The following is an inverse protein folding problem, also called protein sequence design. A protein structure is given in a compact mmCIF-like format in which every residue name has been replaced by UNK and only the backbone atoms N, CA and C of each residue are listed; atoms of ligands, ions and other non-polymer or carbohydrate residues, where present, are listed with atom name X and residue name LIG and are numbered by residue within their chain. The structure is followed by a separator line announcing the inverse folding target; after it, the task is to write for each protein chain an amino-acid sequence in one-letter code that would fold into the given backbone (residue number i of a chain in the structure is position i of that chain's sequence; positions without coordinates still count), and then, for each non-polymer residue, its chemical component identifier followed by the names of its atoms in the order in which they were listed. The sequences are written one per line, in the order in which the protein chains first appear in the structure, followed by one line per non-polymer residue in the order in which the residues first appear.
data_IF_460138392867
#
_entry.id   IF_460138392867
#
_cell.length_a   1.000
_cell.length_b   1.000
_cell.length_c   1.000
_cell.angle_alpha   90.00
_cell.angle_beta   90.00
_cell.angle_gamma   90.00
#
_symmetry.space_group_name_H-M   'P 1'
#
loop_
_entity.id
_entity.type
_entity.pdbx_description
1 polymer ?
#
# COMPACT_ATOMS: atom_id res chain seq x y z
N UNK A 1 6.35 2.25 28.19
CA UNK A 1 7.81 2.69 28.09
C UNK A 1 7.54 4.05 26.92
N UNK A 2 8.00 5.18 26.98
CA UNK A 2 8.48 6.27 26.29
C UNK A 2 9.80 6.24 25.70
N UNK A 3 9.86 5.27 24.39
CA UNK A 3 10.77 4.92 23.86
C UNK A 3 10.81 6.14 22.86
N UNK A 4 9.94 7.08 22.57
CA UNK A 4 10.14 8.70 21.89
C UNK A 4 11.00 9.19 22.49
N UNK A 5 11.01 9.64 23.74
CA UNK A 5 11.68 10.08 24.67
C UNK A 5 13.16 9.74 25.06
N UNK A 6 12.91 8.77 24.87
CA UNK A 6 14.71 7.41 25.06
C UNK A 6 15.65 8.12 23.61
N UNK A 7 14.78 7.61 22.81
CA UNK A 7 15.25 8.39 21.35
C UNK A 7 15.81 9.51 21.57
N UNK A 8 15.32 10.65 22.19
CA UNK A 8 14.86 11.81 22.12
C UNK A 8 16.98 12.31 22.50
N UNK A 9 17.00 11.99 23.70
CA UNK A 9 17.48 11.83 24.80
C UNK A 9 19.02 11.07 24.64
N UNK A 10 19.05 10.21 23.52
CA UNK A 10 19.87 9.68 22.96
C UNK A 10 21.16 10.22 22.87
N UNK A 11 22.74 10.26 23.45
CA UNK A 11 23.79 10.90 23.64
C UNK A 11 24.66 10.53 22.18
N UNK A 12 25.10 11.08 21.21
CA UNK A 12 26.02 10.82 19.98
C UNK A 12 27.32 10.48 21.04
N UNK A 13 27.64 9.01 20.46
CA UNK A 13 28.58 8.11 21.18
C UNK A 13 29.81 8.16 19.72
N UNK A 14 29.00 7.95 18.09
CA UNK A 14 29.55 7.30 17.43
C UNK A 14 30.00 8.68 16.02
N UNK A 15 30.36 9.08 15.36
CA UNK A 15 29.92 9.49 13.97
C UNK A 15 28.99 9.73 13.11
N UNK A 16 28.99 8.11 13.54
CA UNK A 16 27.93 7.71 11.87
C UNK A 16 26.94 6.70 12.67
N UNK A 17 25.39 6.41 12.15
CA UNK A 17 24.14 5.93 13.12
C UNK A 17 23.98 5.38 11.60
N UNK A 18 23.85 4.15 12.14
CA UNK A 18 23.56 3.05 11.00
C UNK A 18 22.19 2.10 11.66
N UNK A 19 20.98 2.58 10.93
CA UNK A 19 19.92 2.00 11.26
C UNK A 19 19.62 1.16 10.25
N UNK A 20 18.65 -0.31 10.34
CA UNK A 20 18.13 -1.30 9.61
C UNK A 20 16.87 -1.07 10.02
N UNK A 21 15.91 -1.05 8.74
CA UNK A 21 14.35 -1.32 8.80
C UNK A 21 14.06 -2.49 9.51
N UNK A 22 13.60 -2.99 10.34
CA UNK A 22 13.10 -4.02 10.76
C UNK A 22 11.95 -5.13 9.95
N UNK A 23 11.21 -4.15 9.46
CA UNK A 23 9.96 -4.69 8.36
C UNK A 23 10.69 -5.11 7.41
N UNK A 24 11.19 -6.07 6.52
CA UNK A 24 11.02 -5.95 4.83
C UNK A 24 12.42 -5.80 4.91
N UNK A 25 13.13 -5.59 6.07
CA UNK A 25 15.16 -5.54 5.62
C UNK A 25 15.57 -6.77 6.90
N UNK A 26 14.69 -6.89 8.04
CA UNK A 26 15.84 -7.77 9.15
C UNK A 26 15.04 -8.71 8.88
N UNK A 27 13.81 -9.01 9.21
CA UNK A 27 12.55 -9.65 9.24
C UNK A 27 11.59 -9.83 7.91
N UNK A 28 11.52 -11.26 7.16
CA UNK A 28 10.78 -10.78 6.13
C UNK A 28 8.96 -11.07 6.58
N UNK A 29 8.29 -9.64 7.57
CA UNK A 29 6.94 -9.97 7.94
C UNK A 29 6.39 -9.25 6.77
N UNK A 30 7.13 -8.79 5.70
CA UNK A 30 6.34 -7.71 4.50
C UNK A 30 5.39 -9.00 3.63
N UNK A 31 6.20 -10.11 3.40
CA UNK A 31 5.23 -11.24 2.49
C UNK A 31 4.63 -11.78 3.10
N UNK A 32 4.37 -11.74 4.50
CA UNK A 32 3.11 -12.22 5.02
C UNK A 32 1.59 -11.42 4.91
N UNK A 33 2.12 -10.09 5.55
CA UNK A 33 1.27 -9.17 5.33
C UNK A 33 0.85 -8.56 4.04
N UNK A 34 1.59 -9.17 3.14
CA UNK A 34 0.58 -8.59 1.75
C UNK A 34 -0.29 -9.52 1.52
N UNK A 35 0.32 -10.61 1.62
CA UNK A 35 -0.09 -11.47 1.15
C UNK A 35 -1.62 -12.57 1.80
N UNK A 36 -1.68 -12.36 2.95
CA UNK A 36 -2.23 -12.99 4.44
C UNK A 36 -3.43 -11.57 4.90
N UNK A 37 -2.91 -10.72 4.98
CA UNK A 37 -3.63 -9.27 5.76
C UNK A 37 -3.92 -8.12 4.58
N UNK A 38 -3.37 -8.13 3.47
CA UNK A 38 -3.90 -6.45 2.83
C UNK A 38 -4.35 -7.35 1.44
N UNK A 39 -3.91 -8.07 0.64
CA UNK A 39 -4.48 -8.65 -0.19
C UNK A 39 -5.82 -9.28 -0.35
N UNK A 40 -5.97 -10.18 0.72
CA UNK A 40 -7.62 -10.41 0.85
C UNK A 40 -8.62 -9.22 1.55
N UNK A 41 -8.38 -7.81 2.49
CA UNK A 41 -8.82 -6.94 2.62
C UNK A 41 -9.12 -6.03 1.19
N UNK A 42 -8.09 -5.98 0.11
CA UNK A 42 -8.04 -5.10 -0.68
C UNK A 42 -9.20 -6.54 -2.01
N UNK A 43 -9.39 -7.79 -2.34
CA UNK A 43 -10.06 -8.13 -2.74
C UNK A 43 -11.46 -8.68 -2.45
N UNK A 44 -11.80 -8.05 -0.91
CA UNK A 44 -13.05 -7.88 0.22
C UNK A 44 -13.43 -6.49 -0.56
N UNK A 45 -12.91 -5.47 -0.33
CA UNK A 45 -13.19 -4.18 -0.52
C UNK A 45 -13.55 -3.89 -2.21
N UNK A 46 -12.97 -4.61 -2.87
CA UNK A 46 -13.22 -3.94 -4.27
C UNK A 46 -14.24 -5.39 -5.27
N UNK A 47 -14.55 -6.25 -4.27
CA UNK A 47 -15.70 -7.05 -5.06
C UNK A 47 -14.71 -8.13 -5.70
N UNK A 48 -13.26 -8.47 -5.84
CA UNK A 48 -12.45 -9.34 -6.53
C UNK A 48 -12.48 -10.91 -6.47
N UNK A 49 -13.56 -11.38 -5.88
CA UNK A 49 -13.46 -12.45 -5.38
C UNK A 49 -13.78 -13.50 -6.71
N UNK A 50 -14.59 -12.79 -7.79
CA UNK A 50 -14.65 -13.95 -9.31
C UNK A 50 -13.25 -14.24 -9.49
N UNK A 51 -12.39 -13.14 -9.92
CA UNK A 51 -10.68 -13.12 -10.43
C UNK A 51 -9.76 -13.07 -9.06
N UNK A 52 -10.05 -13.91 -8.03
CA UNK A 52 -9.32 -13.93 -7.18
C UNK A 52 -7.83 -13.88 -6.85
N UNK A 53 -7.63 -15.24 -7.96
CA UNK A 53 -6.33 -15.58 -8.44
C UNK A 53 -5.36 -14.23 -8.93
N UNK A 54 -6.26 -13.78 -10.33
CA UNK A 54 -5.38 -12.44 -10.66
C UNK A 54 -5.52 -11.12 -9.97
N UNK A 55 -6.16 -11.03 -8.83
CA UNK A 55 -6.30 -9.71 -7.63
C UNK A 55 -5.05 -10.31 -7.09
N UNK A 56 -4.67 -11.16 -6.79
CA UNK A 56 -2.97 -11.80 -5.93
C UNK A 56 -2.24 -11.30 -6.29
N UNK A 57 -2.05 -11.81 -7.79
CA UNK A 57 -1.09 -12.09 -8.41
C UNK A 57 -0.43 -9.82 -8.97
N UNK A 58 -1.45 -9.32 -9.20
CA UNK A 58 -1.34 -8.29 -9.60
C UNK A 58 -0.97 -7.32 -7.82
N UNK A 59 -1.83 -8.06 -7.12
CA UNK A 59 -1.57 -7.17 -5.86
C UNK A 59 -0.17 -7.04 -5.28
N UNK A 60 0.20 -8.69 -5.17
CA UNK A 60 1.74 -9.04 -4.93
C UNK A 60 2.90 -8.45 -5.90
N UNK A 61 2.44 -8.05 -7.23
CA UNK A 61 3.69 -7.51 -8.32
C UNK A 61 3.44 -6.26 -7.70
N UNK A 62 2.49 -5.51 -7.72
CA UNK A 62 2.43 -4.22 -7.34
C UNK A 62 3.58 -4.03 -5.54
N UNK A 63 3.25 -4.49 -4.90
CA UNK A 63 3.67 -4.45 -3.32
C UNK A 63 4.68 -5.30 -3.05
N UNK A 64 5.60 -6.25 -3.41
CA UNK A 64 6.54 -7.11 -3.78
C UNK A 64 7.83 -7.17 -4.56
N UNK A 65 7.07 -7.77 -5.73
CA UNK A 65 7.71 -8.03 -6.89
C UNK A 65 8.25 -7.27 -8.06
N UNK A 66 7.57 -5.44 -7.81
CA UNK A 66 8.00 -5.01 -8.49
C UNK A 66 8.92 -3.46 -8.38
N UNK A 67 9.68 -2.50 -8.98
CA UNK A 67 10.12 -1.28 -8.60
C UNK A 67 9.10 -0.71 -8.08
N UNK A 68 7.93 -0.87 -7.95
CA UNK A 68 6.84 -0.33 -6.69
C UNK A 68 6.66 -0.76 -5.46
N UNK A 69 7.34 -1.94 -5.09
CA UNK A 69 7.68 -1.90 -3.95
C UNK A 69 7.68 -1.47 -3.06
N UNK A 70 6.98 -1.29 -1.36
CA UNK A 70 7.24 -0.32 -0.80
C UNK A 70 6.41 1.28 -0.61
N UNK A 71 5.73 1.46 -1.82
CA UNK A 71 5.04 2.59 -2.76
C UNK A 71 3.76 2.55 -1.50
N UNK A 72 3.54 3.52 -1.22
CA UNK A 72 2.22 4.26 -0.18
C UNK A 72 0.91 3.32 -0.81
N UNK A 73 -0.20 3.30 0.38
CA UNK A 73 -1.07 1.96 0.05
C UNK A 73 -2.25 2.94 -0.77
N UNK A 74 -2.00 4.31 -1.05
CA UNK A 74 -3.33 5.26 -1.79
C UNK A 74 -2.31 4.83 -3.57
N UNK A 75 -1.22 4.92 -4.06
CA UNK A 75 -0.73 4.97 -4.73
C UNK A 75 -0.68 3.47 -5.34
N UNK A 76 -0.63 2.35 -4.32
CA UNK A 76 -0.77 0.95 -4.78
C UNK A 76 -2.26 0.61 -5.45
N UNK A 77 -3.29 1.14 -4.31
CA UNK A 77 -4.78 1.07 -5.16
C UNK A 77 -4.91 1.88 -6.45
N UNK A 78 -4.17 2.95 -6.84
CA UNK A 78 -4.47 3.45 -8.17
C UNK A 78 -3.51 2.59 -9.26
N UNK A 79 -2.40 2.14 -9.25
CA UNK A 79 -2.01 1.28 -10.01
C UNK A 79 -2.68 -0.35 -9.82
N UNK A 80 -3.27 -0.85 -9.00
CA UNK A 80 -4.09 -2.10 -8.86
C UNK A 80 -5.23 -1.79 -9.58
N UNK A 81 -6.00 -0.65 -9.29
CA UNK A 81 -7.15 -0.54 -10.54
C UNK A 81 -6.50 -0.06 -11.89
N UNK A 82 -6.01 0.97 -12.17
CA UNK A 82 -5.13 0.53 -13.41
C UNK A 82 -4.80 -0.42 -14.08
N UNK A 83 -4.09 -1.40 -14.10
CA UNK A 83 -3.86 -2.82 -14.59
C UNK A 83 -4.69 -4.00 -14.09
N UNK A 84 -5.81 -3.91 -13.75
CA UNK A 84 -7.42 -4.27 -13.52
C UNK A 84 -8.00 -4.10 -14.52
N UNK A 85 -7.89 -2.88 -15.01
CA UNK A 85 -8.70 -2.16 -16.23
C UNK A 85 -7.67 -2.60 -17.67
N UNK A 86 -6.74 -2.79 -17.65
CA UNK A 86 -5.57 -3.38 -18.76
C UNK A 86 -5.60 -4.80 -18.86
N UNK A 87 -6.40 -6.24 -17.92
CA UNK A 87 -6.36 -7.28 -17.95
C UNK A 87 -8.17 -7.70 -18.55
N UNK A 88 -8.39 -8.01 -19.46
CA UNK A 88 -9.48 -8.77 -19.85
C UNK A 88 -9.64 -9.96 -19.18
N UNK A 89 -9.36 -10.36 -18.17
CA UNK A 89 -9.54 -11.62 -17.25
C UNK A 89 -10.64 -10.88 -16.66
N UNK A 90 -10.54 -9.98 -15.63
CA UNK A 90 -11.23 -9.43 -15.04
C UNK A 90 -12.81 -8.74 -15.84
N UNK A 91 -12.76 -8.30 -16.71
CA UNK A 91 -14.04 -8.12 -17.51
C UNK A 91 -14.32 -8.95 -18.30
N UNK A 92 -13.93 -10.57 -18.47
CA UNK A 92 -14.60 -11.36 -18.41
C UNK A 92 -15.15 -12.46 -17.47
N UNK A 93 -14.79 -11.61 -15.93
CA UNK A 93 -15.85 -12.07 -15.04
C UNK A 93 -16.97 -11.04 -14.52
N UNK A 94 -17.05 -10.01 -15.31
CA UNK A 94 -18.31 -8.92 -15.09
C UNK A 94 -17.56 -8.16 -14.03
N UNK A 95 -16.13 -7.89 -13.20
CA UNK A 95 -15.11 -6.79 -12.76
C UNK A 95 -15.16 -5.82 -13.78
N UNK A 96 -15.72 -4.51 -13.60
CA UNK A 96 -15.90 -3.24 -14.25
C UNK A 96 -15.46 -2.15 -12.88
N UNK A 97 -14.50 -2.51 -12.77
CA UNK A 97 -13.43 -1.40 -11.74
C UNK A 97 -13.18 0.21 -12.66
N UNK A 98 -13.61 1.19 -12.45
CA UNK A 98 -12.95 2.40 -13.27
C UNK A 98 -11.56 2.14 -12.75
N UNK A 99 -10.47 2.28 -14.11
CA UNK A 99 -9.23 2.20 -13.81
C UNK A 99 -8.28 3.00 -13.05
N UNK A 100 -9.34 4.16 -12.43
CA UNK A 100 -8.47 5.10 -11.30
C UNK A 100 -9.72 5.49 -10.52
N UNK A 101 -9.19 5.94 -9.28
CA UNK A 101 -10.06 7.05 -8.73
C UNK A 101 -9.98 7.89 -8.34
N UNK A 102 -10.59 9.22 -9.59
CA UNK A 102 -9.96 10.71 -9.80
C UNK A 102 -9.93 11.37 -8.26
N UNK A 103 -10.89 11.33 -7.36
CA UNK A 103 -10.83 11.65 -6.46
C UNK A 103 -9.57 11.36 -5.25
N UNK A 104 -9.19 10.27 -5.63
CA UNK A 104 -7.94 10.13 -4.73
C UNK A 104 -6.53 10.49 -5.51
N UNK A 105 -6.63 10.27 -7.19
CA UNK A 105 -5.87 10.89 -8.12
C UNK A 105 -5.55 12.71 -7.58
N UNK A 106 -6.59 13.28 -7.45
CA UNK A 106 -6.81 14.69 -7.02
C UNK A 106 -6.40 14.93 -5.90
N UNK A 107 -6.36 14.37 -4.63
CA UNK A 107 -5.92 14.19 -3.07
C UNK A 107 -4.05 14.16 -3.10
N UNK A 108 -4.10 13.03 -3.95
CA UNK A 108 -2.45 12.74 -3.90
C UNK A 108 -1.79 13.55 -4.53
N UNK A 109 -2.10 14.82 -5.28
CA UNK A 109 -1.29 15.85 -5.61
C UNK A 109 -1.40 17.16 -4.21
N UNK A 110 -2.23 17.13 -4.07
CA UNK A 110 -2.31 17.98 -2.76
C UNK A 110 -1.79 17.82 -1.46
N UNK A 111 -1.35 16.61 -0.92
CA UNK A 111 -1.55 16.00 0.20
C UNK A 111 -0.20 15.32 0.68
N UNK A 112 0.96 15.71 1.28
CA UNK A 112 2.24 15.98 1.68
C UNK A 112 2.09 14.00 2.61
N UNK A 113 1.37 14.35 3.53
CA UNK A 113 1.45 13.27 4.59
C UNK A 113 0.42 12.02 4.52
N UNK A 114 0.26 11.18 3.66
CA UNK A 114 -0.19 10.30 3.33
C UNK A 114 -0.65 9.10 3.77
N UNK A 115 -1.22 9.70 4.60
CA UNK A 115 -1.97 8.72 6.36
C UNK A 115 -3.22 8.25 6.55
N UNK A 116 -3.74 8.29 6.98
CA UNK A 116 -5.62 7.74 7.77
C UNK A 116 -6.19 9.42 8.23
N UNK A 117 -5.20 9.82 9.15
CA UNK A 117 -5.94 10.64 9.75
C UNK A 117 -5.93 12.01 8.47
N UNK A 118 -5.05 12.39 7.96
CA UNK A 118 -5.18 13.37 6.76
C UNK A 118 -6.44 12.77 5.49
N UNK A 119 -6.30 11.75 5.54
CA UNK A 119 -7.38 11.05 4.12
C UNK A 119 -8.57 11.36 5.06
N UNK A 120 -8.78 11.25 6.68
CA UNK A 120 -10.08 11.12 7.88
C UNK A 120 -10.36 12.88 7.00
N UNK A 121 -9.75 13.99 7.34
CA UNK A 121 -9.89 15.32 7.38
C UNK A 121 -10.27 15.69 6.32
N UNK A 122 -9.88 15.05 5.06
CA UNK A 122 -9.94 15.68 3.87
C UNK A 122 -11.51 14.69 2.99
N UNK A 123 -11.79 13.91 4.05
CA UNK A 123 -13.49 13.30 3.78
C UNK A 123 -14.18 14.32 4.61
N UNK A 124 -13.84 14.76 5.37
CA UNK A 124 -14.99 15.18 5.93
C UNK A 124 -15.30 17.00 6.11
N UNK A 125 -14.46 17.15 5.08
CA UNK A 125 -14.14 18.87 4.62
C UNK A 125 -14.89 18.91 3.54
#
# INVERSE_FOLDING_TARGET
MDYASQLKNLVKQKEFFVGFDSDGCVFDTMEIKQKECFCPAFIKHFGLQAASKYARELWLFINLYSKTRGCNRYFAIQHALRLISEWDVFAARGIHLGGRMPSLDAWLQEENKLGLPALQAKVQA
#
